data_IF_123026357717
#
_entry.id   IF_123026357717
#
_cell.length_a   1.000
_cell.length_b   1.000
_cell.length_c   1.000
_cell.angle_alpha   90.00
_cell.angle_beta   90.00
_cell.angle_gamma   90.00
#
_symmetry.space_group_name_H-M   'P 1'
#
loop_
_entity.id
_entity.type
_entity.pdbx_description
1 polymer ?
#
# COMPACT_ATOMS: atom_id res chain seq x y z
N UNK A 1 -16.43 -94.01 30.96
CA UNK A 1 -16.44 -93.10 32.36
C UNK A 1 -15.41 -92.07 32.06
N UNK A 2 -13.93 -92.49 32.28
CA UNK A 2 -13.09 -91.31 32.52
C UNK A 2 -12.61 -91.08 31.26
N UNK A 3 -12.46 -91.36 30.11
CA UNK A 3 -12.10 -90.54 28.93
C UNK A 3 -13.16 -89.45 28.88
N UNK A 4 -14.38 -89.46 28.84
CA UNK A 4 -15.84 -88.88 28.61
C UNK A 4 -15.81 -87.46 29.39
N UNK A 5 -15.20 -87.93 30.76
CA UNK A 5 -14.84 -86.86 31.74
C UNK A 5 -13.85 -85.90 31.47
N UNK A 6 -12.86 -86.75 31.11
CA UNK A 6 -11.55 -86.14 30.39
C UNK A 6 -12.12 -84.56 29.21
N UNK A 7 -12.68 -85.49 28.51
CA UNK A 7 -12.65 -84.78 27.24
C UNK A 7 -13.77 -83.49 27.39
N UNK A 8 -14.29 -83.83 28.28
CA UNK A 8 -15.14 -82.28 29.28
C UNK A 8 -14.48 -81.83 29.78
N UNK A 9 -13.76 -82.37 30.23
CA UNK A 9 -12.58 -81.33 31.58
C UNK A 9 -11.98 -79.95 29.82
N UNK A 10 -11.30 -80.80 28.96
CA UNK A 10 -10.88 -80.50 27.88
C UNK A 10 -11.54 -79.28 27.24
N UNK A 11 -12.99 -79.76 27.14
CA UNK A 11 -13.75 -78.31 26.22
C UNK A 11 -14.29 -77.41 27.44
N UNK A 12 -14.02 -77.93 28.44
CA UNK A 12 -14.12 -76.67 29.10
C UNK A 12 -13.48 -75.77 29.69
N UNK A 13 -12.12 -76.11 29.57
CA UNK A 13 -10.75 -75.35 29.58
C UNK A 13 -10.87 -74.45 28.09
N UNK A 14 -10.45 -75.45 27.09
CA UNK A 14 -10.59 -74.47 25.29
C UNK A 14 -11.51 -73.62 25.78
N UNK A 15 -12.87 -73.67 26.17
CA UNK A 15 -13.69 -72.71 26.16
C UNK A 15 -13.65 -71.65 27.34
N UNK A 16 -12.83 -71.36 27.62
CA UNK A 16 -12.48 -70.77 28.86
C UNK A 16 -11.27 -69.55 28.56
N UNK A 17 -10.42 -70.67 27.76
CA UNK A 17 -9.21 -69.82 26.87
C UNK A 17 -9.79 -69.24 26.26
N UNK A 18 -10.72 -69.38 25.15
CA UNK A 18 -11.61 -68.68 23.92
C UNK A 18 -12.57 -67.58 24.64
N UNK A 19 -12.97 -67.50 25.80
CA UNK A 19 -13.78 -66.55 26.44
C UNK A 19 -12.30 -65.34 26.43
N UNK A 20 -11.13 -66.37 27.60
CA UNK A 20 -9.92 -64.83 27.53
C UNK A 20 -9.90 -64.42 26.28
N UNK A 21 -9.39 -65.07 25.21
CA UNK A 21 -8.65 -64.80 24.39
C UNK A 21 -10.02 -63.03 23.39
N UNK A 22 -11.13 -63.48 23.29
CA UNK A 22 -11.80 -62.82 23.14
C UNK A 22 -12.08 -61.55 23.58
N UNK A 23 -12.30 -61.45 25.05
CA UNK A 23 -12.30 -60.53 26.38
C UNK A 23 -10.76 -59.61 25.95
N UNK A 24 -9.32 -60.27 26.13
CA UNK A 24 -8.11 -59.56 25.92
C UNK A 24 -8.05 -59.15 24.64
N UNK A 25 -8.83 -59.58 23.07
CA UNK A 25 -8.90 -59.21 21.80
C UNK A 25 -9.56 -57.69 21.94
N UNK A 26 -11.04 -58.24 22.87
CA UNK A 26 -12.18 -56.42 22.14
C UNK A 26 -11.23 -55.57 23.29
N UNK A 27 -10.66 -55.82 24.40
CA UNK A 27 -9.87 -54.71 25.22
C UNK A 27 -9.07 -54.04 24.67
N UNK A 28 -7.96 -54.88 23.81
CA UNK A 28 -7.37 -54.00 22.55
C UNK A 28 -7.83 -53.05 21.67
N UNK A 29 -8.92 -53.55 21.29
CA UNK A 29 -9.59 -53.33 19.81
C UNK A 29 -10.39 -51.56 20.63
N UNK A 30 -10.64 -51.86 22.16
CA UNK A 30 -11.27 -50.45 22.66
C UNK A 30 -10.26 -49.82 22.91
N UNK A 31 -8.78 -49.51 23.15
CA UNK A 31 -7.66 -48.96 23.46
C UNK A 31 -7.62 -48.69 22.35
N UNK A 32 -7.37 -49.18 21.28
CA UNK A 32 -6.37 -48.60 20.33
C UNK A 32 -7.89 -47.90 19.12
N UNK A 33 -9.01 -47.85 19.34
CA UNK A 33 -10.07 -46.81 18.85
C UNK A 33 -9.77 -45.35 20.04
N UNK A 34 -9.58 -45.83 20.76
CA UNK A 34 -9.39 -44.69 21.88
C UNK A 34 -8.43 -43.88 21.40
N UNK A 35 -7.24 -44.49 21.65
CA UNK A 35 -5.71 -43.95 20.75
C UNK A 35 -6.08 -43.38 19.42
N UNK A 36 -6.70 -43.76 18.42
CA UNK A 36 -6.85 -43.01 16.94
C UNK A 36 -8.04 -41.82 17.08
N UNK A 37 -9.05 -41.97 18.23
CA UNK A 37 -9.65 -41.01 18.45
C UNK A 37 -9.17 -39.73 19.06
N UNK A 38 -8.25 -39.89 19.75
CA UNK A 38 -7.68 -38.84 20.89
C UNK A 38 -6.37 -38.13 19.68
N UNK A 39 -5.71 -38.92 18.69
CA UNK A 39 -4.85 -38.86 17.66
C UNK A 39 -5.31 -37.99 16.77
N UNK A 40 -6.37 -38.08 16.14
CA UNK A 40 -7.52 -37.58 15.08
C UNK A 40 -7.85 -36.35 15.61
N UNK A 41 -8.05 -36.17 16.49
CA UNK A 41 -8.72 -34.69 17.63
C UNK A 41 -7.24 -33.65 17.85
N UNK A 42 -6.27 -34.27 18.09
CA UNK A 42 -5.28 -33.39 18.03
C UNK A 42 -4.81 -33.19 16.73
N UNK A 43 -4.70 -33.78 15.86
CA UNK A 43 -4.13 -33.10 14.60
C UNK A 43 -5.76 -32.61 13.66
N UNK A 44 -6.60 -32.40 14.33
CA UNK A 44 -7.70 -31.13 13.85
C UNK A 44 -7.63 -30.14 14.84
N UNK A 45 -7.01 -30.34 16.32
CA UNK A 45 -7.19 -29.12 16.54
C UNK A 45 -5.79 -28.49 16.28
N UNK A 46 -4.84 -28.70 15.78
CA UNK A 46 -3.18 -28.56 14.76
C UNK A 46 -3.91 -28.00 13.93
N UNK A 47 -4.48 -28.33 13.00
CA UNK A 47 -5.19 -27.68 11.56
C UNK A 47 -5.72 -26.63 11.75
N UNK A 48 -7.00 -26.39 12.75
CA UNK A 48 -7.56 -25.37 13.14
C UNK A 48 -6.67 -24.25 13.40
N UNK A 49 -5.98 -24.52 14.17
CA UNK A 49 -4.45 -23.32 15.07
C UNK A 49 -4.17 -22.76 13.17
N UNK A 50 -3.78 -23.38 12.85
CA UNK A 50 -2.83 -22.89 11.32
C UNK A 50 -3.50 -22.48 10.20
N UNK A 51 -5.11 -22.92 10.43
CA UNK A 51 -6.06 -22.51 9.57
C UNK A 51 -6.06 -20.45 9.98
N UNK A 52 -6.39 -20.46 11.21
CA UNK A 52 -6.79 -19.31 11.92
C UNK A 52 -5.10 -18.42 12.00
N UNK A 53 -3.87 -18.87 11.72
CA UNK A 53 -3.45 -18.40 11.86
C UNK A 53 -2.63 -18.06 10.03
N UNK A 54 -3.16 -18.74 8.97
CA UNK A 54 -3.07 -18.33 8.05
C UNK A 54 -4.11 -17.23 7.60
N UNK A 55 -5.05 -17.32 8.02
CA UNK A 55 -6.44 -16.17 7.89
C UNK A 55 -5.84 -14.84 8.76
N UNK A 56 -5.27 -14.85 9.58
CA UNK A 56 -4.77 -13.62 9.84
C UNK A 56 -3.81 -13.19 8.75
N UNK A 57 -2.72 -13.86 8.29
CA UNK A 57 -1.81 -13.56 7.65
C UNK A 57 -2.15 -12.79 6.34
N UNK A 58 -2.83 -13.81 5.77
CA UNK A 58 -3.91 -13.44 4.14
C UNK A 58 -4.48 -11.85 5.10
N UNK A 59 -5.49 -11.39 5.61
CA UNK A 59 -6.13 -10.27 6.28
C UNK A 59 -5.26 -8.90 6.17
N UNK A 60 -3.99 -9.39 7.26
CA UNK A 60 -2.78 -8.58 6.85
C UNK A 60 -2.26 -8.33 6.10
N UNK A 61 -1.63 -9.30 4.81
CA UNK A 61 -1.76 -8.88 3.45
C UNK A 61 -2.38 -8.15 2.88
N UNK A 62 -3.80 -8.40 2.71
CA UNK A 62 -4.99 -7.86 2.00
C UNK A 62 -4.34 -6.15 2.69
N UNK A 63 -4.61 -5.81 3.19
CA UNK A 63 -4.26 -4.63 4.62
C UNK A 63 -3.04 -3.52 3.44
N UNK A 64 -2.02 -4.29 3.96
CA UNK A 64 -0.71 -3.64 3.18
C UNK A 64 -1.06 -3.59 1.57
N UNK A 65 -1.80 -4.93 0.86
CA UNK A 65 -1.90 -4.53 -0.44
C UNK A 65 -2.65 -2.89 -0.89
N UNK A 66 -4.15 -2.32 0.24
CA UNK A 66 -5.10 -1.65 -0.24
C UNK A 66 -4.37 -0.50 0.37
N UNK A 67 -3.30 -0.09 1.00
CA UNK A 67 -2.64 0.61 1.61
C UNK A 67 -1.89 1.22 0.41
N UNK A 68 -1.38 -0.14 -0.06
CA UNK A 68 0.31 0.30 -1.20
C UNK A 68 -0.48 0.55 -2.05
N UNK A 69 -1.73 0.27 -2.58
CA UNK A 69 -2.39 0.70 -3.90
C UNK A 69 -2.84 2.11 -3.82
N UNK A 70 -3.39 2.42 -2.93
CA UNK A 70 -3.96 3.92 -2.27
C UNK A 70 -2.77 5.16 -2.32
N UNK A 71 -1.36 4.44 -1.78
CA UNK A 71 -0.34 5.60 -2.21
C UNK A 71 -0.09 6.18 -3.41
N UNK A 72 -0.05 4.48 -4.19
CA UNK A 72 0.42 4.79 -5.09
C UNK A 72 -0.70 5.23 -6.39
N UNK A 73 -1.76 5.21 -6.21
CA UNK A 73 -3.36 6.44 -7.13
C UNK A 73 -2.56 8.06 -6.56
N UNK A 74 -2.39 7.84 -4.94
CA UNK A 74 -2.00 9.30 -4.60
C UNK A 74 -1.01 10.09 -4.77
N UNK A 75 0.35 9.35 -5.54
CA UNK A 75 1.25 9.85 -6.25
C UNK A 75 0.87 9.96 -7.77
N UNK A 76 0.66 8.97 -8.65
CA UNK A 76 -0.23 8.99 -10.23
C UNK A 76 -1.09 10.15 -10.21
N UNK A 77 -1.97 10.82 -9.05
CA UNK A 77 -2.00 11.71 -8.68
C UNK A 77 -1.28 12.72 -9.10
N UNK A 78 -0.74 13.09 -8.10
CA UNK A 78 0.38 14.36 -7.70
C UNK A 78 0.99 14.22 -8.70
N UNK A 79 1.54 13.17 -9.30
CA UNK A 79 2.48 13.30 -10.61
C UNK A 79 1.91 13.85 -12.02
N UNK A 80 0.20 13.58 -12.29
CA UNK A 80 -0.37 14.34 -13.14
C UNK A 80 -0.92 15.44 -13.11
N UNK A 81 -1.12 16.12 -11.95
CA UNK A 81 -1.11 17.45 -11.24
C UNK A 81 -0.30 18.30 -11.45
N UNK A 82 1.46 17.93 -11.49
CA UNK A 82 2.13 18.50 -11.45
C UNK A 82 2.77 18.72 -12.86
N UNK A 83 2.67 17.38 -14.01
CA UNK A 83 3.11 17.55 -15.35
C UNK A 83 2.12 18.53 -15.86
N UNK A 84 0.38 18.37 -15.45
CA UNK A 84 -0.29 18.98 -16.00
C UNK A 84 -0.12 20.91 -15.95
N UNK A 85 0.14 21.26 -14.92
CA UNK A 85 0.52 22.66 -14.32
C UNK A 85 1.69 22.81 -14.78
N UNK A 86 2.94 22.28 -15.15
CA UNK A 86 3.75 22.50 -16.18
C UNK A 86 3.48 22.63 -17.64
N UNK A 87 2.69 21.70 -18.04
CA UNK A 87 2.66 22.16 -19.48
C UNK A 87 1.59 23.33 -19.93
N UNK A 88 0.65 23.80 -18.84
CA UNK A 88 0.22 25.01 -18.90
C UNK A 88 0.83 26.09 -18.99
N UNK A 89 2.23 26.01 -18.13
CA UNK A 89 3.12 27.16 -17.78
C UNK A 89 3.75 27.21 -18.90
N UNK A 90 4.56 25.68 -19.73
CA UNK A 90 5.43 25.95 -20.86
C UNK A 90 4.19 26.73 -21.83
N UNK A 91 3.26 26.41 -21.88
CA UNK A 91 2.55 26.91 -23.14
C UNK A 91 2.61 28.46 -23.21
N UNK A 92 1.82 29.05 -21.96
CA UNK A 92 1.52 30.18 -21.17
C UNK A 92 3.16 31.17 -21.59
N UNK A 93 3.93 30.71 -21.57
CA UNK A 93 5.55 30.99 -22.06
C UNK A 93 5.75 31.05 -23.18
N UNK A 94 5.39 30.02 -24.25
CA UNK A 94 5.40 30.13 -25.89
C UNK A 94 4.90 30.74 -26.05
N UNK A 95 3.22 31.11 -25.99
CA UNK A 95 2.80 31.93 -26.22
C UNK A 95 3.00 33.69 -26.11
N UNK A 96 3.87 33.74 -25.08
CA UNK A 96 4.22 35.30 -24.62
C UNK A 96 5.90 35.71 -25.24
N UNK A 97 6.74 34.78 -25.57
CA UNK A 97 8.00 34.43 -25.96
C UNK A 97 8.39 33.22 -26.72
N UNK A 98 8.29 32.56 -27.71
CA UNK A 98 8.76 31.59 -28.65
C UNK A 98 10.30 31.22 -28.14
N UNK A 99 11.12 31.91 -27.89
CA UNK A 99 12.25 31.94 -28.67
C UNK A 99 13.12 31.23 -27.06
N UNK A 100 12.43 31.36 -26.05
CA UNK A 100 12.93 31.34 -24.23
C UNK A 100 12.32 30.22 -23.69
N UNK A 101 13.75 28.99 -23.41
CA UNK A 101 13.35 27.56 -22.74
C UNK A 101 12.55 28.40 -21.57
N UNK A 102 11.68 26.52 -21.05
CA UNK A 102 11.20 26.80 -19.97
C UNK A 102 11.93 26.87 -18.51
N UNK A 103 13.04 26.88 -18.70
CA UNK A 103 14.36 27.00 -17.48
C UNK A 103 14.54 28.62 -17.36
N UNK A 104 14.53 29.35 -18.25
CA UNK A 104 14.89 30.50 -18.71
C UNK A 104 13.64 31.52 -18.34
N UNK A 105 12.75 31.37 -19.02
CA UNK A 105 11.45 32.50 -18.88
C UNK A 105 10.51 32.39 -16.98
N UNK A 106 10.75 31.01 -16.56
CA UNK A 106 10.29 30.96 -15.59
C UNK A 106 11.37 31.41 -14.22
N UNK A 107 12.79 31.32 -14.87
CA UNK A 107 13.61 32.10 -13.99
C UNK A 107 13.58 33.34 -14.29
N UNK A 108 12.75 34.39 -15.52
CA UNK A 108 12.70 35.60 -15.79
C UNK A 108 11.75 36.26 -15.46
N UNK A 109 10.52 35.19 -15.42
CA UNK A 109 8.87 35.35 -14.57
C UNK A 109 9.29 35.36 -12.89
N UNK A 110 10.11 34.98 -12.91
CA UNK A 110 10.20 34.69 -10.85
C UNK A 110 11.19 35.79 -10.66
N UNK A 111 12.20 36.29 -11.26
CA UNK A 111 13.14 37.43 -11.13
C UNK A 111 12.58 38.80 -11.24
N UNK A 112 11.78 38.98 -12.42
CA UNK A 112 10.89 40.15 -12.50
C UNK A 112 9.70 40.10 -11.99
N UNK A 113 9.21 39.36 -11.23
CA UNK A 113 7.24 39.75 -10.90
C UNK A 113 7.32 39.27 -9.26
N UNK A 114 8.25 38.18 -8.89
CA UNK A 114 7.95 37.68 -7.52
C UNK A 114 8.84 37.75 -6.73
N UNK A 115 10.46 38.12 -7.29
CA UNK A 115 11.26 38.23 -6.66
C UNK A 115 11.99 39.66 -7.22
N UNK A 116 12.95 40.03 -6.12
CA UNK A 116 13.75 41.70 -6.08
C UNK A 116 15.20 40.93 -6.21
N UNK A 117 16.36 40.72 -7.43
CA UNK A 117 17.51 40.65 -7.29
C UNK A 117 18.34 41.68 -6.52
N UNK A 118 18.66 41.68 -5.37
CA UNK A 118 19.64 42.87 -5.03
C UNK A 118 20.97 42.49 -4.98
N UNK A 119 22.27 43.55 -5.28
CA UNK A 119 23.30 42.71 -5.06
C UNK A 119 24.11 41.81 -4.50
N UNK A 120 23.46 42.04 -3.03
CA UNK A 120 23.56 40.77 -2.12
C UNK A 120 22.85 39.85 -1.59
N UNK A 121 21.16 40.32 -1.55
CA UNK A 121 20.62 39.35 -1.40
C UNK A 121 19.19 39.47 -2.34
N UNK A 122 18.47 37.99 -2.58
CA UNK A 122 17.11 38.13 -2.82
C UNK A 122 16.15 38.10 -2.27
N UNK A 123 15.05 38.97 -2.42
CA UNK A 123 14.08 39.60 -1.27
C UNK A 123 12.90 39.06 -2.40
N UNK A 124 11.24 38.31 -1.62
CA UNK A 124 10.12 39.20 -2.33
C UNK A 124 10.20 40.55 -2.89
N UNK A 125 9.50 40.53 -4.10
CA UNK A 125 8.92 41.58 -4.69
C UNK A 125 7.70 42.19 -4.34
N UNK A 126 7.68 43.94 -4.17
CA UNK A 126 6.53 44.37 -3.81
C UNK A 126 5.49 43.65 -3.55
N UNK A 127 4.85 43.10 -4.71
CA UNK A 127 4.05 42.24 -5.17
C UNK A 127 3.30 41.05 -4.13
N UNK A 128 4.93 40.16 -4.46
CA UNK A 128 4.56 39.13 -3.36
C UNK A 128 4.60 39.43 -1.60
N UNK A 129 5.30 40.74 -0.97
CA UNK A 129 4.70 41.13 -0.15
C UNK A 129 3.61 41.64 0.32
N UNK A 130 2.92 42.43 -1.00
CA UNK A 130 1.59 41.95 -0.50
C UNK A 130 0.65 41.15 -0.58
N UNK A 131 0.91 40.11 -1.26
CA UNK A 131 0.02 38.66 -1.04
C UNK A 131 0.30 38.35 -0.10
N UNK A 132 1.69 38.14 0.63
CA UNK A 132 1.78 37.48 2.15
C UNK A 132 1.02 38.53 3.21
N UNK A 133 0.99 39.53 2.91
CA UNK A 133 0.18 40.36 3.82
C UNK A 133 -1.73 39.56 3.24
N UNK A 134 -1.97 39.68 2.31
CA UNK A 134 -3.00 39.31 2.48
C UNK A 134 -3.26 38.22 2.82
N UNK A 135 -2.61 37.41 2.60
CA UNK A 135 -2.74 36.03 3.07
C UNK A 135 -2.44 35.68 4.64
N UNK A 136 -2.05 36.84 5.50
CA UNK A 136 -2.02 37.30 6.75
C UNK A 136 -3.32 36.97 7.19
N UNK A 137 -4.26 37.18 6.78
CA UNK A 137 -5.49 37.16 6.61
C UNK A 137 -6.67 36.52 6.66
N UNK A 138 -6.40 35.32 6.56
CA UNK A 138 -6.46 33.96 6.17
C UNK A 138 -5.73 33.22 6.94
N UNK A 139 -4.91 33.74 8.27
CA UNK A 139 -3.96 32.47 8.86
C UNK A 139 -2.72 32.12 8.52
N UNK A 140 -2.45 32.71 7.61
CA UNK A 140 -0.97 32.60 6.85
C UNK A 140 0.23 33.01 7.49
N UNK A 141 0.96 32.42 8.18
CA UNK A 141 2.22 32.97 9.40
C UNK A 141 3.15 32.61 8.78
N UNK A 142 3.66 32.43 7.75
CA UNK A 142 4.94 32.57 7.36
C UNK A 142 5.89 33.39 6.56
N UNK A 143 6.55 33.54 7.58
CA UNK A 143 7.60 35.12 7.17
C UNK A 143 8.00 35.16 5.93
N UNK A 144 8.22 36.15 5.55
CA UNK A 144 8.47 36.38 3.90
C UNK A 144 9.78 36.27 3.60
N UNK A 145 10.73 35.83 4.42
CA UNK A 145 11.79 35.34 4.10
C UNK A 145 11.55 33.63 3.66
N UNK A 146 10.99 33.35 4.48
CA UNK A 146 10.51 31.63 4.18
C UNK A 146 10.14 31.88 2.92
N UNK A 147 8.76 32.46 2.45
CA UNK A 147 7.95 32.04 1.22
C UNK A 147 9.05 32.33 0.28
N UNK A 148 10.15 33.84 -0.14
CA UNK A 148 11.31 33.62 -0.51
C UNK A 148 12.18 32.57 -0.89
N UNK A 149 12.56 31.69 0.47
CA UNK A 149 13.34 30.45 0.12
C UNK A 149 13.10 29.94 -0.53
N UNK A 150 10.89 28.99 -0.19
CA UNK A 150 10.50 28.19 -1.32
C UNK A 150 10.64 28.50 -2.54
N UNK A 151 9.81 29.82 -2.47
CA UNK A 151 9.69 30.41 -4.09
C UNK A 151 11.31 29.99 -4.57
N UNK A 152 12.61 30.20 -4.59
CA UNK A 152 13.51 30.11 -5.34
C UNK A 152 13.59 28.49 -5.06
N UNK A 153 13.67 27.56 -3.98
CA UNK A 153 13.58 25.87 -4.24
C UNK A 153 12.56 25.57 -5.33
N UNK A 154 11.26 26.03 -5.16
CA UNK A 154 10.33 25.53 -5.58
C UNK A 154 10.99 25.77 -7.52
N UNK A 155 11.29 26.67 -8.06
CA UNK A 155 11.99 27.14 -9.09
C UNK A 155 12.64 26.50 -9.52
N UNK A 156 14.02 25.74 -8.52
CA UNK A 156 14.99 24.69 -8.90
C UNK A 156 14.14 23.02 -8.94
N UNK A 157 13.36 23.24 -8.14
CA UNK A 157 12.70 21.86 -8.88
C UNK A 157 11.40 22.19 -10.30
N UNK A 158 11.41 22.93 -10.32
CA UNK A 158 10.54 22.71 -11.62
C UNK A 158 11.03 22.94 -12.70
N UNK A 159 12.13 23.83 -12.97
CA UNK A 159 13.03 23.57 -13.90
C UNK A 159 14.04 22.28 -14.07
N UNK A 160 13.74 21.67 -13.45
CA UNK A 160 14.55 20.25 -13.83
C UNK A 160 13.52 19.45 -14.57
N UNK A 161 14.35 18.87 -15.62
CA UNK A 161 13.84 18.01 -16.28
C UNK A 161 12.94 16.57 -15.42
N UNK A 162 12.06 16.52 -15.66
CA UNK A 162 11.28 15.23 -15.28
C UNK A 162 11.78 13.55 -15.02
N UNK A 163 12.53 13.89 -14.30
CA UNK A 163 13.28 12.08 -14.62
C UNK A 163 12.42 11.52 -13.25
N UNK A 164 11.42 11.00 -14.56
CA UNK A 164 10.96 9.64 -14.16
C UNK A 164 10.68 9.09 -15.69
N UNK A 165 11.01 8.02 -15.96
CA UNK A 165 10.74 7.41 -17.34
C UNK A 165 8.60 7.21 -17.16
N UNK A 166 8.42 7.23 -18.57
CA UNK A 166 6.85 7.13 -18.46
C UNK A 166 6.67 5.77 -17.82
N UNK A 167 5.47 5.55 -16.93
CA UNK A 167 5.15 4.16 -16.09
C UNK A 167 3.96 3.31 -17.12
N UNK A 168 3.97 4.67 -18.11
CA UNK A 168 3.32 3.58 -19.59
C UNK A 168 3.40 4.64 -20.91
N UNK A 169 4.37 3.52 -21.96
CA UNK A 169 4.83 4.46 -22.82
C UNK A 169 3.56 5.71 -23.82
N UNK A 170 2.66 5.10 -23.39
CA UNK A 170 1.25 6.76 -23.87
C UNK A 170 1.83 7.49 -22.86
N UNK A 171 2.24 8.69 -23.33
CA UNK A 171 2.42 10.07 -23.17
C UNK A 171 0.80 10.59 -22.79
N UNK A 172 0.23 10.39 -21.60
CA UNK A 172 -0.93 11.38 -21.30
C UNK A 172 -1.03 12.34 -22.33
N UNK A 173 -1.41 12.57 -23.36
CA UNK A 173 -1.61 13.78 -24.40
C UNK A 173 -2.94 14.11 -23.97
N UNK A 174 -3.32 14.80 -22.89
CA UNK A 174 -4.10 16.14 -22.21
C UNK A 174 -4.00 16.25 -21.14
N UNK A 175 -4.89 17.54 -21.02
CA UNK A 175 -4.66 18.56 -19.52
C UNK A 175 -5.43 17.70 -18.44
N UNK A 176 -5.60 17.11 -17.52
CA UNK A 176 -6.29 17.37 -16.50
C UNK A 176 -6.89 18.80 -15.47
N UNK A 177 -7.73 19.61 -15.93
CA UNK A 177 -7.85 20.66 -15.08
C UNK A 177 -9.31 20.01 -13.94
N UNK A 178 -8.87 20.26 -12.88
CA UNK A 178 -9.41 20.06 -11.34
C UNK A 178 -10.54 20.35 -11.71
N UNK A 179 -11.52 19.37 -11.06
CA UNK A 179 -12.94 19.09 -11.02
C UNK A 179 -13.66 17.69 -10.32
N UNK A 180 -14.91 17.50 -10.62
CA UNK A 180 -15.63 15.86 -10.18
C UNK A 180 -15.58 15.90 -11.73
N UNK A 181 -15.67 14.25 -12.11
CA UNK A 181 -15.87 13.49 -13.05
C UNK A 181 -17.26 14.78 -13.72
N UNK A 182 -17.95 14.70 -14.76
CA UNK A 182 -16.85 13.85 -16.37
C UNK A 182 -16.53 15.42 -16.77
N UNK A 183 -16.13 16.98 -15.97
CA UNK A 183 -15.22 17.85 -16.03
C UNK A 183 -13.68 17.81 -16.07
N UNK A 184 -13.55 17.10 -15.43
CA UNK A 184 -12.31 16.64 -14.87
C UNK A 184 -11.16 16.06 -16.12
N UNK A 185 -12.14 15.42 -16.89
CA UNK A 185 -11.47 14.61 -18.87
C UNK A 185 -10.78 15.27 -19.68
N UNK A 186 -9.11 15.20 -19.60
CA UNK A 186 -8.68 15.43 -21.13
C UNK A 186 -9.59 15.35 -22.24
N UNK A 187 -9.25 16.16 -23.10
CA UNK A 187 -9.16 15.23 -24.80
C UNK A 187 -7.60 15.14 -24.91
#
# INVERSE_FOLDING_TARGET
EKFIAEKETQLKDLKTEKETQLKDLKTLMETQLKDLIAEKEKLITEKEKLIAEQETQLKDLRSQWVQLEMQTLQELSRVKVIANNRALIENAMQQYKSDLSLTKGLEMFVNEHLLTVGRDKTTLSMYGREVCNKLRNFGFAAKEDFVQKELKNLIHEISKPLHRPHVSGKIYTGYVVGGEPPLAEAL
#
